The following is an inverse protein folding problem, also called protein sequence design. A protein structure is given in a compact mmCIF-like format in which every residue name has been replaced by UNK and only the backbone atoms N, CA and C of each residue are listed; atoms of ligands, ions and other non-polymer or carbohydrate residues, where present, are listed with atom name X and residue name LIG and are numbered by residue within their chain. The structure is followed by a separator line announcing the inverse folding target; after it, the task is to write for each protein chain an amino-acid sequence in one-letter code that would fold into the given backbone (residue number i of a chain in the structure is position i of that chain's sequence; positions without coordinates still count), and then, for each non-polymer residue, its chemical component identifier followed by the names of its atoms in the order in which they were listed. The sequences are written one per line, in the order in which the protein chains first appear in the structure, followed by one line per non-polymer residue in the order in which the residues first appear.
data_IF_822252187083
#
_entry.id   IF_822252187083
#
_cell.length_a   1.000
_cell.length_b   1.000
_cell.length_c   1.000
_cell.angle_alpha   90.00
_cell.angle_beta   90.00
_cell.angle_gamma   90.00
#
_symmetry.space_group_name_H-M   'P 1'
#
loop_
_entity.id
_entity.type
_entity.pdbx_description
1 polymer ?
#
# COMPACT_ATOMS: atom_id res chain seq x y z
N UNK A 1 1.64 -4.63 -25.07
CA UNK A 1 0.83 -4.35 -24.65
C UNK A 1 0.46 -3.46 -22.89
N UNK A 2 1.56 -4.11 -21.83
CA UNK A 2 1.17 -3.19 -20.91
C UNK A 2 1.92 -1.81 -20.86
N UNK A 3 2.95 -1.82 -21.70
CA UNK A 3 3.55 -0.07 -21.92
C UNK A 3 2.22 1.01 -22.08
N UNK A 4 1.31 -0.16 -22.95
CA UNK A 4 0.64 1.34 -23.82
C UNK A 4 -1.06 1.42 -22.64
N UNK A 5 -1.14 0.35 -21.61
CA UNK A 5 -2.15 0.66 -20.60
C UNK A 5 -1.41 1.60 -19.10
N UNK A 6 -0.17 1.21 -18.94
CA UNK A 6 0.25 1.86 -17.51
C UNK A 6 1.30 3.13 -18.61
N UNK A 7 1.77 4.07 -17.77
CA UNK A 7 3.07 4.75 -18.42
C UNK A 7 3.66 5.24 -16.65
N UNK A 8 4.68 4.61 -17.04
CA UNK A 8 5.99 4.48 -15.73
C UNK A 8 6.38 5.48 -15.49
N UNK A 9 6.06 6.43 -14.49
CA UNK A 9 7.12 7.55 -14.20
C UNK A 9 7.57 6.91 -12.59
N UNK A 10 9.09 7.43 -12.50
CA UNK A 10 9.54 7.52 -10.97
C UNK A 10 9.03 8.60 -10.40
N UNK A 11 8.38 7.66 -8.98
CA UNK A 11 8.14 8.86 -8.16
C UNK A 11 9.56 9.13 -7.44
N UNK A 12 9.36 10.46 -7.32
CA UNK A 12 10.00 11.37 -6.28
C UNK A 12 9.82 10.71 -4.77
N UNK A 13 10.81 9.74 -3.48
CA UNK A 13 9.87 9.65 -2.56
C UNK A 13 9.15 10.73 -1.88
N UNK A 14 8.27 11.01 -1.41
CA UNK A 14 7.71 12.04 -0.58
C UNK A 14 8.60 12.08 1.10
N UNK A 15 8.68 13.01 1.45
CA UNK A 15 8.95 13.33 2.74
C UNK A 15 8.38 12.52 3.51
N UNK A 16 8.71 11.21 4.03
CA UNK A 16 8.12 11.03 4.98
C UNK A 16 7.74 11.60 6.32
N UNK A 17 6.51 12.29 6.99
CA UNK A 17 6.53 12.94 8.21
C UNK A 17 5.33 12.67 9.11
N UNK A 18 5.39 11.56 10.24
CA UNK A 18 4.63 10.75 11.28
C UNK A 18 5.27 9.41 11.35
N UNK A 19 5.21 9.14 12.71
CA UNK A 19 5.25 7.86 13.55
C UNK A 19 4.15 6.39 12.89
N UNK A 20 4.31 5.71 12.12
CA UNK A 20 3.86 4.23 11.61
C UNK A 20 4.02 3.95 12.99
N UNK A 21 2.85 3.81 13.89
CA UNK A 21 2.40 2.27 14.82
C UNK A 21 3.13 0.97 14.34
N UNK A 22 3.46 0.64 15.40
CA UNK A 22 3.95 -1.14 15.04
C UNK A 22 3.00 -2.06 14.61
N UNK A 23 1.31 -1.71 15.14
CA UNK A 23 0.25 -2.42 14.70
C UNK A 23 0.29 -2.54 13.59
N UNK A 24 0.18 -0.91 12.57
CA UNK A 24 0.27 -0.96 11.11
C UNK A 24 1.93 -1.73 10.44
N UNK A 25 2.47 -1.46 11.00
CA UNK A 25 3.49 -1.84 10.31
C UNK A 25 3.17 -3.41 10.19
N UNK A 26 2.85 -4.22 11.27
CA UNK A 26 2.44 -5.73 11.67
C UNK A 26 1.43 -6.28 10.54
N UNK A 27 0.39 -5.46 10.05
CA UNK A 27 -0.86 -5.85 9.01
C UNK A 27 0.11 -5.85 7.65
N UNK A 28 1.05 -4.97 7.26
CA UNK A 28 2.05 -5.32 5.90
C UNK A 28 2.72 -6.85 6.08
N UNK A 29 3.09 -7.39 7.09
CA UNK A 29 3.85 -8.19 7.32
C UNK A 29 2.99 -9.67 7.44
N UNK A 30 1.88 -9.67 6.80
CA UNK A 30 0.96 -10.67 7.01
C UNK A 30 1.33 -11.61 5.23
N UNK A 31 1.41 -12.35 5.16
CA UNK A 31 1.90 -13.51 3.99
C UNK A 31 1.22 -12.75 2.73
N UNK A 32 0.63 -12.56 2.25
CA UNK A 32 0.07 -11.39 0.90
C UNK A 32 0.70 -10.51 0.85
N UNK A 33 0.47 -9.51 1.86
CA UNK A 33 0.69 -7.83 1.94
C UNK A 33 2.53 -8.11 2.12
N UNK A 34 3.11 -8.93 2.51
CA UNK A 34 4.90 -9.14 2.60
C UNK A 34 5.21 -9.71 1.20
N UNK A 35 4.37 -10.22 0.67
CA UNK A 35 4.37 -10.71 -0.81
C UNK A 35 4.36 -9.81 -1.91
N UNK A 36 3.37 -8.85 -1.49
CA UNK A 36 3.65 -7.72 -2.59
C UNK A 36 4.46 -6.82 -1.99
N UNK A 37 5.30 -6.58 -1.18
CA UNK A 37 6.65 -5.56 -0.67
C UNK A 37 6.04 -4.37 -0.10
N UNK A 38 4.46 -4.36 0.42
CA UNK A 38 3.80 -2.96 0.79
C UNK A 38 4.61 -2.30 2.24
N UNK A 39 5.09 -1.44 2.14
CA UNK A 39 5.82 -0.65 2.90
C UNK A 39 4.96 0.38 3.26
N UNK A 40 4.36 0.99 4.46
CA UNK A 40 3.42 1.87 5.32
C UNK A 40 4.81 3.07 5.55
N UNK A 41 4.94 4.39 4.98
CA UNK A 41 5.99 5.10 4.98
C UNK A 41 5.18 6.67 5.59
N UNK A 42 4.48 6.25 6.13
CA UNK A 42 3.17 7.38 6.40
C UNK A 42 2.07 7.37 6.81
N UNK A 43 1.56 7.78 7.93
CA UNK A 43 -0.39 7.95 7.94
C UNK A 43 -0.57 8.70 9.43
N UNK A 44 -0.54 9.87 9.06
CA UNK A 44 -1.64 11.04 9.82
C UNK A 44 -2.26 12.17 9.26
N UNK A 45 -3.28 12.16 10.46
CA UNK A 45 -4.53 13.21 9.63
C UNK A 45 -5.35 13.10 8.73
N UNK A 46 -5.59 12.05 8.29
CA UNK A 46 -6.29 11.48 7.29
C UNK A 46 -5.46 10.99 6.18
N UNK A 47 -4.11 11.09 6.30
CA UNK A 47 -3.17 10.81 5.08
C UNK A 47 -2.67 10.19 5.23
N UNK A 48 -2.38 8.57 4.24
CA UNK A 48 -0.97 7.55 4.64
C UNK A 48 -0.44 7.61 3.16
N UNK A 49 0.67 7.00 3.25
CA UNK A 49 1.91 7.07 1.84
C UNK A 49 2.02 5.35 2.31
N UNK A 50 1.96 4.81 1.16
CA UNK A 50 2.29 3.24 0.69
C UNK A 50 2.89 3.32 0.03
N UNK A 51 3.88 2.51 -0.24
CA UNK A 51 4.66 2.02 -1.34
C UNK A 51 4.71 0.66 -1.87
N UNK A 52 4.49 0.32 -2.62
CA UNK A 52 4.53 -1.39 -3.65
C UNK A 52 5.90 -1.05 -4.61
N UNK A 53 6.81 -1.82 -4.68
CA UNK A 53 7.69 -2.11 -5.75
C UNK A 53 6.79 -2.50 -6.89
N UNK A 54 7.18 -1.93 -8.11
CA UNK A 54 6.95 -2.94 -9.37
C UNK A 54 7.67 -3.78 -9.77
N UNK A 55 7.87 -4.86 -9.44
CA UNK A 55 8.82 -5.97 -9.90
C UNK A 55 7.22 -6.97 -11.03
N UNK A 56 8.63 -7.68 -11.85
CA UNK A 56 7.78 -8.41 -12.79
C UNK A 56 6.38 -9.30 -12.64
N UNK A 57 7.13 -9.46 -11.16
CA UNK A 57 5.94 -10.47 -10.46
C UNK A 57 4.72 -10.36 -9.40
N UNK A 58 4.85 -9.05 -9.92
CA UNK A 58 3.46 -7.54 -10.11
C UNK A 58 2.41 -7.41 -11.05
N UNK A 59 3.10 -8.27 -12.02
CA UNK A 59 2.36 -7.74 -13.38
C UNK A 59 1.49 -9.05 -14.10
N UNK A 60 0.58 -8.26 -14.88
CA UNK A 60 -0.14 -9.40 -15.37
C UNK A 60 0.50 -9.89 -16.49
N UNK A 61 0.19 -11.04 -17.51
CA UNK A 61 0.34 -11.78 -18.38
C UNK A 61 1.15 -10.35 -19.92
N UNK A 62 0.29 -9.57 -19.55
CA UNK A 62 0.87 -8.61 -20.66
C UNK A 62 1.66 -7.56 -20.20
N UNK A 63 2.32 -7.49 -19.28
CA UNK A 63 3.02 -6.79 -18.36
C UNK A 63 2.79 -5.62 -18.04
N UNK A 64 1.40 -5.37 -17.38
CA UNK A 64 0.41 -4.52 -16.93
C UNK A 64 0.82 -4.93 -15.26
N UNK A 65 0.68 -3.47 -14.63
CA UNK A 65 0.50 -4.24 -12.91
C UNK A 65 -1.21 -4.80 -12.97
N UNK A 66 -0.68 -6.13 -12.03
CA UNK A 66 -1.50 -7.15 -12.04
C UNK A 66 -2.74 -6.13 -10.98
N UNK A 67 -4.20 -6.59 -10.96
CA UNK A 67 -5.34 -5.27 -10.39
C UNK A 67 -5.43 -5.85 -8.84
N UNK A 68 -5.38 -7.36 -8.91
CA UNK A 68 -5.37 -7.72 -7.05
C UNK A 68 -4.09 -6.86 -6.77
N UNK A 69 -2.99 -6.33 -7.00
CA UNK A 69 -1.84 -6.40 -6.48
C UNK A 69 -2.31 -4.19 -6.39
N UNK A 70 -2.44 -3.44 -7.40
CA UNK A 70 -3.06 -2.70 -7.74
C UNK A 70 -4.30 -2.31 -6.28
N UNK A 71 -5.47 -3.68 -6.22
CA UNK A 71 -6.57 -3.38 -5.30
C UNK A 71 -5.65 -3.59 -3.79
N UNK A 72 -5.15 -4.06 -3.25
CA UNK A 72 -4.52 -4.56 -2.26
C UNK A 72 -3.69 -3.25 -2.05
N UNK A 73 -3.02 -2.41 -2.75
CA UNK A 73 -2.27 -1.19 -2.29
C UNK A 73 -3.13 -0.27 -1.96
N UNK A 74 -4.26 0.27 -2.80
CA UNK A 74 -5.33 1.30 -2.63
C UNK A 74 -6.20 0.72 -1.68
N UNK A 75 -6.49 -0.15 -1.16
CA UNK A 75 -7.03 -0.69 0.42
C UNK A 75 -6.56 -0.33 1.36
N UNK A 76 -4.98 -1.35 1.49
CA UNK A 76 -4.24 -1.06 2.67
C UNK A 76 -3.87 0.47 2.94
N UNK A 77 -3.63 1.63 1.81
CA UNK A 77 -3.50 2.90 1.97
C UNK A 77 -5.06 3.40 2.21
N UNK A 78 -5.98 3.22 1.62
CA UNK A 78 -7.57 3.81 2.55
C UNK A 78 -7.39 3.55 3.82
N UNK A 79 -7.16 2.41 3.87
CA UNK A 79 -7.31 1.85 5.88
C UNK A 79 -6.51 2.71 6.70
N UNK A 80 -5.24 2.46 6.00
CA UNK A 80 -3.68 3.50 7.05
C UNK A 80 -4.52 5.03 7.04
N UNK A 81 -5.17 5.59 6.06
CA UNK A 81 -5.42 6.91 5.59
C UNK A 81 -6.72 7.23 7.27
N UNK A 82 -7.90 5.93 7.13
CA UNK A 82 -8.91 5.89 7.65
C UNK A 82 -8.47 5.66 9.55
N UNK A 83 -7.61 4.90 10.07
CA UNK A 83 -7.13 4.59 10.83
C UNK A 83 -6.29 5.68 11.69
N UNK A 84 -5.77 6.74 10.96
CA UNK A 84 -4.72 7.77 10.95
C UNK A 84 -5.76 8.99 12.03
N UNK A 85 -7.56 8.60 11.48
CA UNK A 85 -8.38 9.39 12.31
C UNK A 85 -8.79 8.66 13.44
N UNK A 86 -9.27 7.77 13.08
CA UNK A 86 -10.25 6.39 14.11
C UNK A 86 -8.83 6.14 15.05
N UNK A 87 -7.60 6.10 14.94
CA UNK A 87 -7.64 5.40 16.01
C UNK A 87 -7.14 3.76 15.29
N UNK A 88 -6.11 2.78 15.72
CA UNK A 88 -5.90 1.71 15.29
C UNK A 88 -6.55 0.68 16.57
N UNK A 89 -7.51 0.36 16.18
CA UNK A 89 -8.60 -0.44 16.70
C UNK A 89 -8.86 -2.14 15.61
N UNK A 90 -8.04 -3.24 16.24
CA UNK A 90 -8.25 -4.29 15.44
C UNK A 90 -9.96 -5.02 16.05
N UNK A 91 -10.57 -4.59 16.92
CA UNK A 91 -12.05 -4.68 16.70
C UNK A 91 -13.09 -4.30 16.03
N UNK A 92 -12.06 -3.20 15.41
CA UNK A 92 -12.71 -2.07 14.21
C UNK A 92 -11.98 -2.06 13.15
N UNK A 93 -11.76 -3.61 12.55
CA UNK A 93 -11.12 -3.64 11.27
C UNK A 93 -11.79 -3.14 9.82
N UNK A 94 -10.91 -2.44 9.33
CA UNK A 94 -10.97 -2.10 8.30
C UNK A 94 -10.92 -3.33 7.36
N UNK A 95 -11.72 -4.00 6.83
CA UNK A 95 -11.72 -5.39 6.52
C UNK A 95 -10.13 -5.61 5.02
N UNK A 96 -9.57 -6.83 5.61
CA UNK A 96 -8.84 -7.64 4.49
C UNK A 96 -9.66 -8.77 4.08
#
# INVERSE_FOLDING_TARGET
AGAERQRLTRASPAAAGGEVPKLARAIVSVPFMASLGLAITHMQDGRALVHMPLTPDKTDHDGAIHEGALAALLDTTGAMASWSIAGLDLRYKAST
#
